data_IF_028485383309
#
_entry.id   IF_028485383309
#
_cell.length_a   1.000
_cell.length_b   1.000
_cell.length_c   1.000
_cell.angle_alpha   90.00
_cell.angle_beta   90.00
_cell.angle_gamma   90.00
#
_symmetry.space_group_name_H-M   'P 1'
#
loop_
_entity.id
_entity.type
_entity.pdbx_description
1 polymer ?
#
# COMPACT_ATOMS: atom_id res chain seq x y z
N UNK A 1 -2.81 -6.20 -11.45
CA UNK A 1 -3.22 -4.54 -11.58
C UNK A 1 -4.39 -4.59 -12.46
N UNK A 2 -4.71 -3.42 -12.66
CA UNK A 2 -6.06 -2.90 -13.45
C UNK A 2 -5.00 -2.82 -14.93
N UNK A 3 -5.49 -2.34 -15.79
CA UNK A 3 -5.08 -2.47 -17.51
C UNK A 3 -5.20 -1.06 -17.18
N UNK A 4 -5.21 -0.06 -16.92
CA UNK A 4 -5.47 1.31 -16.55
C UNK A 4 -4.19 2.16 -15.38
N UNK A 5 -3.74 1.25 -14.80
CA UNK A 5 -2.72 1.27 -13.88
C UNK A 5 -1.28 1.12 -13.89
N UNK A 6 -0.94 2.58 -14.42
CA UNK A 6 0.83 2.57 -14.94
C UNK A 6 1.87 2.82 -13.70
N UNK A 7 1.07 3.25 -12.91
CA UNK A 7 2.25 3.33 -11.61
C UNK A 7 1.29 2.26 -10.27
N UNK A 8 1.99 1.93 -9.76
CA UNK A 8 1.59 1.73 -8.55
C UNK A 8 2.71 2.29 -6.57
N UNK A 9 2.14 2.69 -5.48
CA UNK A 9 2.74 3.11 -4.49
C UNK A 9 2.88 1.35 -3.60
N UNK A 10 3.93 0.89 -3.48
CA UNK A 10 4.09 -0.09 -2.85
C UNK A 10 4.83 0.10 -1.23
N UNK A 11 4.14 -0.43 -0.41
CA UNK A 11 4.79 -0.01 1.10
C UNK A 11 4.52 -1.42 2.10
N UNK A 12 5.69 -1.77 2.31
CA UNK A 12 6.53 -2.91 3.66
C UNK A 12 6.25 -2.73 4.83
N UNK A 13 6.04 -3.25 5.79
CA UNK A 13 6.36 -2.58 7.15
C UNK A 13 6.18 -3.99 8.01
N UNK A 14 6.64 -4.37 9.16
CA UNK A 14 6.52 -4.94 10.47
C UNK A 14 5.23 -4.36 11.05
N UNK A 15 4.75 -4.85 11.89
CA UNK A 15 4.05 -4.56 13.41
C UNK A 15 4.16 -4.82 14.15
N UNK A 16 4.27 -3.72 15.33
CA UNK A 16 4.20 -4.31 17.35
C UNK A 16 3.24 -5.59 17.30
N UNK A 17 3.63 -6.40 18.18
CA UNK A 17 2.81 -7.69 18.45
C UNK A 17 1.63 -7.55 18.96
N UNK A 18 1.07 -6.40 19.41
CA UNK A 18 -0.26 -5.77 19.71
C UNK A 18 -0.49 -5.13 18.52
N UNK A 19 -0.27 -4.68 17.35
CA UNK A 19 -0.96 -3.88 16.36
C UNK A 19 -1.53 -4.45 14.90
N UNK A 20 -1.80 -5.67 15.09
CA UNK A 20 -2.17 -6.68 14.36
C UNK A 20 -3.62 -6.00 14.18
N UNK A 21 -4.62 -6.50 15.25
CA UNK A 21 -5.97 -6.21 15.27
C UNK A 21 -6.18 -4.77 14.72
N UNK A 22 -5.75 -4.02 15.50
CA UNK A 22 -5.71 -2.85 15.08
C UNK A 22 -5.70 -1.72 14.08
N UNK A 23 -4.08 -2.25 13.09
CA UNK A 23 -4.16 -2.03 11.98
C UNK A 23 -5.03 -2.58 11.07
N UNK A 24 -5.58 -3.82 11.03
CA UNK A 24 -6.44 -4.14 10.00
C UNK A 24 -7.90 -3.52 10.19
N UNK A 25 -8.01 -3.28 11.16
CA UNK A 25 -9.60 -1.92 11.79
C UNK A 25 -9.58 -1.20 11.10
N UNK A 26 -8.56 -0.03 11.32
CA UNK A 26 -8.12 1.15 10.94
C UNK A 26 -7.51 0.96 9.47
N UNK A 27 -7.17 0.22 8.78
CA UNK A 27 -6.80 0.52 7.48
C UNK A 27 -7.99 -0.43 6.59
N UNK A 28 -8.75 -1.47 6.89
CA UNK A 28 -10.21 -1.57 6.02
C UNK A 28 -11.38 -0.69 6.11
N UNK A 29 -11.08 0.58 7.56
CA UNK A 29 -12.34 1.00 7.52
C UNK A 29 -12.20 2.58 7.26
N UNK A 30 -11.16 2.82 7.40
CA UNK A 30 -10.61 4.55 7.49
C UNK A 30 -9.39 4.65 5.73
N UNK A 31 -7.85 3.63 6.25
CA UNK A 31 -7.07 4.52 5.18
C UNK A 31 -6.81 3.67 4.32
N UNK A 32 -7.58 2.79 4.10
CA UNK A 32 -7.82 2.18 2.24
C UNK A 32 -8.28 3.18 1.39
N UNK A 33 -10.06 3.09 1.89
CA UNK A 33 -11.11 3.95 1.77
C UNK A 33 -10.17 5.32 1.30
N UNK A 34 -9.87 5.97 2.62
CA UNK A 34 -9.05 7.63 2.47
C UNK A 34 -8.31 7.72 0.98
N UNK A 35 -7.45 6.92 1.17
CA UNK A 35 -6.59 6.24 -0.11
C UNK A 35 -6.81 6.10 -1.47
N UNK A 36 -7.51 5.39 -1.54
CA UNK A 36 -8.54 5.20 -2.75
C UNK A 36 -9.29 6.21 -3.13
N UNK A 37 -9.94 6.63 -2.28
CA UNK A 37 -10.88 7.91 -2.86
C UNK A 37 -9.96 9.05 -3.29
N UNK A 38 -8.86 9.40 -3.45
CA UNK A 38 -8.27 10.54 -4.10
C UNK A 38 -8.04 10.25 -5.44
N UNK A 39 -8.19 11.39 -6.12
CA UNK A 39 -8.68 11.27 -7.55
C UNK A 39 -6.89 11.00 -8.81
N UNK A 40 -6.96 9.97 -9.09
CA UNK A 40 -5.99 8.88 -10.01
C UNK A 40 -5.32 8.08 -8.84
N UNK A 41 -6.00 7.50 -7.72
CA UNK A 41 -5.99 6.09 -6.81
C UNK A 41 -7.17 5.74 -8.02
N UNK A 42 -6.38 4.17 -8.19
CA UNK A 42 -7.39 2.83 -9.01
C UNK A 42 -7.52 2.33 -8.08
N UNK A 43 -6.94 1.33 -7.36
CA UNK A 43 -7.11 0.63 -6.64
C UNK A 43 -6.60 0.32 -5.05
N UNK A 44 -6.92 -0.22 -3.97
CA UNK A 44 -5.65 -0.85 -2.66
C UNK A 44 -5.92 -2.10 -2.79
N UNK A 45 -4.63 -2.80 -2.26
CA UNK A 45 -5.32 -4.02 -2.09
C UNK A 45 -3.94 -4.35 -1.01
N UNK A 46 -3.92 -5.23 -0.24
CA UNK A 46 -3.20 -5.75 1.18
C UNK A 46 -3.48 -6.73 1.58
N UNK A 47 -1.32 -7.57 2.18
CA UNK A 47 -1.38 -8.61 2.05
C UNK A 47 -0.70 -9.25 3.42
N UNK A 48 -1.02 -9.82 4.11
CA UNK A 48 -0.11 -10.42 5.25
C UNK A 48 0.71 -11.84 5.07
N UNK A 49 1.82 -12.01 5.78
CA UNK A 49 2.15 -12.90 5.82
C UNK A 49 2.26 -13.54 6.82
N UNK A 50 1.88 -14.33 7.97
CA UNK A 50 1.41 -14.87 9.07
C UNK A 50 2.72 -15.97 9.39
N UNK A 51 3.55 -16.40 8.65
CA UNK A 51 4.38 -17.26 8.74
C UNK A 51 5.82 -16.56 9.02
N UNK A 52 6.01 -15.11 8.65
CA UNK A 52 7.55 -14.46 8.81
C UNK A 52 7.05 -12.92 9.36
N UNK A 53 7.62 -12.71 10.88
CA UNK A 53 7.27 -11.03 11.02
C UNK A 53 7.88 -9.82 10.76
N UNK A 54 9.22 -10.42 9.65
CA UNK A 54 9.79 -9.28 8.89
C UNK A 54 8.85 -9.22 7.70
N UNK A 55 8.39 -7.81 7.70
CA UNK A 55 8.11 -7.23 6.50
C UNK A 55 6.74 -7.75 6.27
N UNK A 56 5.96 -8.08 7.43
CA UNK A 56 5.01 -9.63 7.52
C UNK A 56 3.70 -8.46 6.52
N UNK A 57 3.42 -7.16 6.56
CA UNK A 57 2.43 -6.29 5.77
C UNK A 57 2.94 -5.89 4.26
N UNK A 58 2.28 -6.17 3.56
CA UNK A 58 2.29 -5.27 2.34
C UNK A 58 1.14 -4.51 1.82
N UNK A 59 1.07 -3.19 1.43
CA UNK A 59 -0.44 -3.00 0.69
C UNK A 59 0.34 -2.54 -0.84
N UNK A 60 -0.18 -2.13 -1.27
CA UNK A 60 -0.06 -1.83 -2.79
C UNK A 60 -1.31 -1.05 -3.06
N UNK A 61 -1.29 0.01 -3.80
CA UNK A 61 -2.02 1.19 -4.16
C UNK A 61 -1.48 1.44 -5.99
N UNK A 62 -2.52 1.32 -6.54
CA UNK A 62 -2.47 1.07 -8.41
C UNK A 62 -3.02 2.71 -8.60
N UNK A 63 -2.38 3.45 -9.15
CA UNK A 63 -2.26 4.73 -9.70
C UNK A 63 -2.31 4.37 -11.16
N UNK A 64 -3.12 5.76 -11.55
CA UNK A 64 -3.21 6.00 -13.16
C UNK A 64 -2.28 6.12 -13.50
N UNK A 65 -1.45 7.20 -12.92
CA UNK A 65 0.19 8.03 -13.41
C UNK A 65 1.26 7.66 -12.40
N UNK A 66 2.71 7.87 -12.34
CA UNK A 66 3.47 8.24 -11.20
C UNK A 66 2.97 9.47 -10.46
N UNK A 67 2.58 10.38 -11.29
CA UNK A 67 2.52 11.49 -10.79
C UNK A 67 1.32 11.53 -9.58
N UNK A 68 0.67 11.09 -9.65
CA UNK A 68 -0.25 10.86 -8.76
C UNK A 68 -0.13 10.64 -7.17
N UNK A 69 0.95 10.17 -7.05
CA UNK A 69 1.60 10.08 -5.84
C UNK A 69 2.77 11.10 -5.30
N UNK A 70 2.47 12.03 -5.92
CA UNK A 70 3.04 13.92 -5.83
C UNK A 70 2.36 14.81 -5.85
N UNK A 71 0.53 14.33 -6.33
CA UNK A 71 -0.46 15.15 -6.24
C UNK A 71 -0.64 16.09 -5.38
N UNK A 72 -1.20 16.95 -5.21
CA UNK A 72 -1.61 18.35 -4.00
C UNK A 72 -2.52 17.31 -3.07
N UNK A 73 -3.83 16.62 -3.55
CA UNK A 73 -4.78 15.79 -3.28
C UNK A 73 -3.86 14.95 -2.11
N UNK A 74 -3.33 14.62 -2.87
CA UNK A 74 -2.63 13.40 -2.07
C UNK A 74 -1.59 13.44 -0.89
N UNK A 75 -0.73 14.55 -0.90
CA UNK A 75 0.02 15.19 -0.24
C UNK A 75 -0.73 16.01 1.38
N UNK A 76 -1.88 16.83 0.65
CA UNK A 76 -2.59 16.91 1.63
C UNK A 76 -3.13 16.11 2.55
N UNK A 77 -3.34 14.78 2.17
CA UNK A 77 -3.89 13.49 3.07
C UNK A 77 -2.82 12.94 3.98
N UNK A 78 -1.37 13.39 3.46
CA UNK A 78 -0.25 12.98 4.61
C UNK A 78 0.12 13.53 5.41
N UNK A 79 0.14 15.43 4.75
CA UNK A 79 0.06 16.51 6.18
C UNK A 79 -0.92 16.64 6.86
N UNK A 80 -2.01 16.13 6.74
CA UNK A 80 -3.15 16.40 7.56
C UNK A 80 -3.62 14.87 8.04
N UNK A 81 -2.56 13.68 8.79
CA UNK A 81 -3.11 12.05 9.19
C UNK A 81 -4.69 12.65 10.14
N UNK A 82 -5.62 11.73 9.76
CA UNK A 82 -6.53 11.48 10.63
C UNK A 82 -6.40 11.02 12.23
N UNK A 83 -6.49 11.55 13.20
CA UNK A 83 -6.63 10.89 14.71
C UNK A 83 -6.42 9.84 14.89
N UNK A 84 -6.78 8.83 14.05
CA UNK A 84 -6.83 6.99 14.10
C UNK A 84 -5.49 7.16 12.81
N UNK A 85 -5.57 7.56 12.17
CA UNK A 85 -3.76 7.58 10.88
C UNK A 85 -2.74 7.62 12.89
N UNK A 86 -2.79 8.99 13.02
CA UNK A 86 -1.94 9.42 13.57
C UNK A 86 -1.63 8.31 15.05
N UNK A 87 -2.49 7.59 15.96
CA UNK A 87 -2.67 6.68 16.45
C UNK A 87 -1.82 5.15 15.87
N UNK A 88 -2.06 4.59 14.41
CA UNK A 88 -1.18 3.84 14.23
C UNK A 88 0.06 4.21 13.82
N UNK A 89 0.15 4.94 12.75
CA UNK A 89 1.38 4.87 12.15
C UNK A 89 2.96 4.59 13.14
N UNK A 90 2.75 4.79 14.50
CA UNK A 90 3.82 4.98 15.49
C UNK A 90 4.18 2.98 15.99
N UNK A 91 3.37 2.28 15.12
CA UNK A 91 3.57 0.72 15.65
C UNK A 91 4.15 0.02 14.52
N UNK A 92 4.65 0.82 13.26
CA UNK A 92 5.10 0.09 12.41
C UNK A 92 6.37 -0.13 12.80
N UNK A 93 6.87 -0.66 12.02
CA UNK A 93 8.57 -1.12 12.07
C UNK A 93 9.27 -1.14 10.93
N UNK A 94 10.39 -1.26 10.28
CA UNK A 94 11.36 -1.92 9.31
C UNK A 94 10.43 -1.01 7.97
N UNK A 95 9.85 -0.04 7.55
CA UNK A 95 8.80 0.73 7.06
C UNK A 95 9.75 0.99 5.87
N UNK A 96 9.51 0.44 4.86
CA UNK A 96 9.82 1.23 3.45
C UNK A 96 8.71 1.07 2.23
N UNK A 97 8.44 2.61 1.89
CA UNK A 97 7.65 2.47 0.56
C UNK A 97 8.55 3.23 -0.61
N UNK A 98 7.55 2.73 -1.69
CA UNK A 98 8.25 3.49 -2.81
C UNK A 98 7.20 3.58 -4.16
N UNK A 99 6.75 4.51 -4.45
CA UNK A 99 6.46 4.62 -5.95
C UNK A 99 7.03 4.29 -7.03
N UNK A 100 6.31 3.30 -8.10
CA UNK A 100 6.90 2.59 -9.38
C UNK A 100 6.40 2.83 -10.39
N UNK A 101 6.72 2.82 -11.73
CA UNK A 101 6.25 2.54 -12.66
C UNK A 101 5.75 0.88 -12.61
N UNK A 102 4.63 0.79 -13.54
CA UNK A 102 4.39 -0.87 -13.54
C UNK A 102 5.42 -1.20 -15.27
N UNK A 103 6.65 -1.30 -15.34
CA UNK A 103 6.96 -2.09 -16.44
C UNK A 103 6.39 -2.92 -17.25
N UNK A 104 5.75 -4.19 -16.38
CA UNK A 104 4.73 -4.92 -17.41
C UNK A 104 3.94 -5.73 -17.04
N UNK A 105 2.85 -6.30 -17.35
CA UNK A 105 1.75 -6.60 -16.75
C UNK A 105 1.59 -8.38 -17.43
N UNK A 106 1.18 -9.29 -16.92
CA UNK A 106 0.83 -10.58 -17.09
C UNK A 106 -0.81 -11.05 -16.76
N UNK A 107 -1.58 -11.85 -17.27
CA UNK A 107 -2.75 -12.70 -17.21
C UNK A 107 -3.77 -11.66 -17.24
N UNK A 108 -4.93 -12.48 -16.97
CA UNK A 108 -6.70 -11.54 -16.96
C UNK A 108 -6.53 -10.00 -16.59
N UNK A 109 -7.40 -9.15 -16.95
CA UNK A 109 -7.99 -7.88 -16.35
C UNK A 109 -8.56 -7.49 -15.30
N UNK A 110 -8.86 -8.55 -14.81
CA UNK A 110 -10.09 -8.55 -13.55
C UNK A 110 -9.37 -9.90 -12.28
N UNK A 111 -8.31 -10.69 -12.62
CA UNK A 111 -7.73 -11.54 -12.03
C UNK A 111 -6.89 -10.92 -11.23
N UNK A 112 -7.72 -10.70 -9.73
CA UNK A 112 -6.59 -10.49 -8.35
C UNK A 112 -6.50 -11.99 -7.73
N UNK A 113 -5.21 -12.38 -7.57
CA UNK A 113 -4.34 -13.21 -7.15
C UNK A 113 -5.24 -13.23 -5.28
N UNK A 114 -5.46 -14.36 -4.53
CA UNK A 114 -5.28 -14.23 -3.23
C UNK A 114 -3.92 -14.25 -2.23
N UNK A 115 -2.90 -14.99 -3.29
CA UNK A 115 -1.48 -14.97 -2.78
C UNK A 115 -0.41 -13.92 -3.30
N UNK A 116 0.63 -13.18 -2.76
CA UNK A 116 1.49 -12.32 -3.58
C UNK A 116 2.80 -12.82 -3.11
N UNK A 117 3.67 -12.73 -4.24
CA UNK A 117 5.11 -12.96 -3.60
C UNK A 117 6.03 -11.36 -4.24
N UNK A 118 6.70 -10.57 -3.55
CA UNK A 118 7.44 -9.63 -3.88
C UNK A 118 8.88 -9.76 -3.63
N UNK A 119 9.82 -10.18 -4.78
CA UNK A 119 11.12 -9.95 -5.07
C UNK A 119 11.93 -8.75 -5.38
N UNK A 120 12.36 -8.68 -4.08
CA UNK A 120 13.77 -7.48 -4.27
C UNK A 120 14.85 -7.96 -4.85
N UNK A 121 15.15 -7.14 -5.87
CA UNK A 121 16.61 -8.02 -6.02
C UNK A 121 17.44 -6.86 -6.08
N UNK A 122 18.68 -7.11 -5.40
CA UNK A 122 20.22 -6.43 -5.09
C UNK A 122 21.01 -6.01 -5.95
N UNK A 123 21.34 -4.89 -6.70
CA UNK A 123 22.15 -4.60 -7.53
C UNK A 123 23.90 -5.00 -6.68
N UNK A 124 24.61 -6.03 -7.18
CA UNK A 124 25.84 -6.11 -6.53
C UNK A 124 26.81 -5.02 -6.85
#
# INVERSE_FOLDING_TARGET
>A
MLTNADAFLAIWHDLESTGKSEWERWHTYEHMPERVGIPGFLAGRRYMNDDDPKQCCFTMYEGSDLSVFESTAYLERLNNPTPWTRKNAPTFRNFTRGACHRVTRAGSQHGYGGVILTVRILRG
#
